data_IF_710074708721
#
_entry.id   IF_710074708721
#
_cell.length_a   1.000
_cell.length_b   1.000
_cell.length_c   1.000
_cell.angle_alpha   90.00
_cell.angle_beta   90.00
_cell.angle_gamma   90.00
#
_symmetry.space_group_name_H-M   'P 1'
#
loop_
_entity.id
_entity.type
_entity.pdbx_description
1 polymer ?
#
# COMPACT_ATOMS: atom_id res chain seq x y z
N UNK A 1 6.96 -39.45 -31.36
CA UNK A 1 7.77 -38.53 -31.02
C UNK A 1 6.66 -37.03 -30.89
N UNK A 2 5.94 -36.30 -32.47
CA UNK A 2 5.45 -35.53 -32.38
C UNK A 2 4.10 -35.62 -31.87
N UNK A 3 3.49 -36.69 -31.04
CA UNK A 3 2.22 -36.59 -30.09
C UNK A 3 3.03 -36.08 -28.71
N UNK A 4 4.19 -36.41 -28.22
CA UNK A 4 4.32 -36.57 -26.80
C UNK A 4 5.06 -34.75 -26.65
N UNK A 5 5.80 -34.16 -27.39
CA UNK A 5 5.82 -33.15 -28.05
C UNK A 5 4.55 -32.11 -27.88
N UNK A 6 3.83 -32.52 -28.91
CA UNK A 6 2.54 -31.81 -28.47
C UNK A 6 1.56 -31.81 -27.11
N UNK A 7 2.08 -32.95 -26.13
CA UNK A 7 1.31 -33.05 -25.35
C UNK A 7 2.06 -32.63 -24.37
N UNK A 8 3.31 -32.13 -24.30
CA UNK A 8 4.43 -31.40 -23.37
C UNK A 8 3.88 -30.05 -23.51
N UNK A 9 3.92 -29.22 -24.97
CA UNK A 9 3.68 -28.06 -24.84
C UNK A 9 2.42 -27.63 -24.62
N UNK A 10 1.28 -28.90 -24.59
CA UNK A 10 -0.14 -28.21 -24.34
C UNK A 10 -0.73 -28.01 -22.79
N UNK A 11 0.75 -29.09 -22.14
CA UNK A 11 0.23 -29.43 -20.60
C UNK A 11 1.07 -27.69 -19.95
N UNK A 12 2.40 -27.30 -20.94
CA UNK A 12 3.20 -25.93 -20.49
C UNK A 12 3.17 -24.67 -21.06
N UNK A 13 1.83 -24.76 -21.36
CA UNK A 13 1.23 -23.35 -22.50
C UNK A 13 -0.18 -23.21 -22.36
N UNK A 14 -0.62 -22.01 -22.04
CA UNK A 14 -1.88 -21.44 -22.20
C UNK A 14 -2.15 -21.42 -23.05
N UNK A 15 -2.01 -22.15 -24.22
CA UNK A 15 -2.05 -21.98 -25.70
C UNK A 15 -3.53 -22.77 -25.16
N UNK A 16 -4.34 -23.15 -24.66
CA UNK A 16 -6.06 -23.78 -24.84
C UNK A 16 -6.15 -23.96 -23.42
N UNK A 17 -5.85 -23.11 -22.83
CA UNK A 17 -6.24 -22.38 -21.28
C UNK A 17 -7.41 -22.06 -20.98
N UNK A 18 -7.67 -21.71 -19.65
CA UNK A 18 -9.06 -20.76 -19.43
C UNK A 18 -8.78 -19.81 -20.26
N UNK A 19 -9.75 -18.87 -21.07
CA UNK A 19 -9.09 -17.49 -21.86
C UNK A 19 -9.88 -16.58 -20.29
N UNK A 20 -10.84 -16.86 -19.36
CA UNK A 20 -10.75 -15.65 -17.96
C UNK A 20 -10.88 -16.56 -16.21
N UNK A 21 -10.64 -15.69 -15.94
CA UNK A 21 -10.74 -16.27 -14.50
C UNK A 21 -11.67 -15.34 -13.22
N UNK A 22 -12.17 -15.90 -12.34
CA UNK A 22 -13.37 -15.80 -11.26
C UNK A 22 -14.42 -14.41 -11.89
N UNK A 23 -14.78 -15.48 -13.09
CA UNK A 23 -16.27 -14.87 -12.82
C UNK A 23 -16.30 -13.80 -14.21
N UNK A 24 -15.09 -14.15 -15.03
CA UNK A 24 -14.94 -13.10 -16.10
C UNK A 24 -14.51 -11.97 -15.70
N UNK A 25 -13.77 -12.04 -14.35
CA UNK A 25 -13.29 -10.94 -13.83
C UNK A 25 -11.82 -10.56 -14.57
N UNK A 26 -10.96 -11.36 -14.15
CA UNK A 26 -9.29 -11.21 -15.33
C UNK A 26 -8.87 -12.31 -16.31
N UNK A 27 -9.02 -11.51 -17.39
CA UNK A 27 -8.21 -12.40 -18.38
C UNK A 27 -6.92 -12.77 -18.30
N UNK A 28 -6.66 -14.04 -19.10
CA UNK A 28 -5.57 -14.96 -19.04
C UNK A 28 -3.97 -14.18 -19.05
N UNK A 29 -3.94 -12.83 -19.89
CA UNK A 29 -3.50 -12.14 -20.32
C UNK A 29 -3.02 -11.08 -19.12
N UNK A 30 -3.93 -11.20 -18.22
CA UNK A 30 -3.54 -10.01 -16.83
C UNK A 30 -3.23 -10.70 -15.74
N UNK A 31 -3.66 -11.59 -15.45
CA UNK A 31 -3.45 -12.86 -14.64
C UNK A 31 -1.60 -13.45 -15.13
N UNK A 32 -1.17 -13.71 -16.29
CA UNK A 32 -0.25 -14.34 -17.50
C UNK A 32 1.29 -12.94 -16.60
N UNK A 33 0.41 -11.49 -16.67
CA UNK A 33 1.21 -10.82 -16.37
C UNK A 33 1.50 -10.75 -14.76
N UNK A 34 0.41 -10.90 -14.49
CA UNK A 34 0.90 -11.14 -12.89
C UNK A 34 1.28 -12.44 -12.07
N UNK A 35 1.44 -13.30 -13.03
CA UNK A 35 2.26 -14.61 -12.72
C UNK A 35 3.13 -14.96 -13.35
N UNK A 36 4.31 -14.22 -13.34
CA UNK A 36 5.88 -14.57 -14.42
C UNK A 36 5.86 -16.09 -14.30
N UNK A 37 6.36 -16.22 -15.44
CA UNK A 37 6.96 -18.16 -15.37
C UNK A 37 6.18 -18.92 -16.40
N UNK A 38 6.51 -20.16 -16.46
CA UNK A 38 5.96 -21.23 -17.00
C UNK A 38 5.03 -22.43 -16.46
N UNK A 39 4.09 -22.96 -17.57
CA UNK A 39 3.06 -23.44 -17.01
C UNK A 39 1.64 -22.92 -16.92
N UNK A 40 0.72 -23.70 -16.82
CA UNK A 40 -0.67 -23.15 -17.07
C UNK A 40 -1.28 -23.20 -16.17
N UNK A 41 -2.33 -21.65 -16.78
CA UNK A 41 -3.02 -21.14 -15.50
C UNK A 41 -3.97 -21.25 -15.20
N UNK A 42 -4.92 -22.16 -13.66
CA UNK A 42 -5.43 -22.85 -13.28
C UNK A 42 -5.83 -21.62 -11.93
N UNK A 43 -7.15 -21.65 -12.28
CA UNK A 43 -8.23 -20.64 -10.65
C UNK A 43 -8.13 -21.97 -9.42
N UNK A 44 -8.04 -21.60 -8.90
CA UNK A 44 -7.89 -22.41 -7.39
C UNK A 44 -9.10 -22.25 -6.75
N UNK A 45 -9.31 -21.02 -6.42
CA UNK A 45 -10.76 -20.81 -5.74
C UNK A 45 -11.27 -19.39 -6.00
N UNK A 46 -12.70 -19.26 -6.06
CA UNK A 46 -12.93 -17.99 -6.50
C UNK A 46 -14.53 -18.34 -5.60
N UNK A 47 -14.66 -17.33 -4.69
CA UNK A 47 -15.88 -16.63 -4.10
C UNK A 47 -16.07 -15.42 -3.94
N UNK A 48 -17.41 -15.17 -3.91
CA UNK A 48 -18.06 -13.97 -4.17
C UNK A 48 -18.88 -13.84 -3.01
N UNK A 49 -19.31 -13.50 -2.03
CA UNK A 49 -20.34 -13.13 -1.39
C UNK A 49 -21.64 -12.17 -1.72
N UNK A 50 -22.31 -12.35 -2.57
CA UNK A 50 -23.16 -11.30 -2.68
C UNK A 50 -23.49 -9.71 -2.24
N UNK A 51 -23.99 -9.95 -0.80
CA UNK A 51 -25.01 -8.98 -0.12
C UNK A 51 -23.82 -8.48 0.85
N UNK A 52 -22.16 -9.06 0.73
CA UNK A 52 -21.28 -8.76 1.77
C UNK A 52 -20.03 -8.07 0.48
N UNK A 53 -20.06 -7.85 -0.54
CA UNK A 53 -19.08 -7.22 -1.64
C UNK A 53 -18.17 -7.91 -1.22
N UNK A 54 -17.74 -9.18 -0.53
CA UNK A 54 -16.87 -9.92 -0.41
C UNK A 54 -16.02 -10.66 -1.64
N UNK A 55 -14.87 -10.54 -1.73
CA UNK A 55 -14.49 -11.12 -3.31
C UNK A 55 -12.78 -12.06 -2.93
N UNK A 56 -12.98 -13.10 -2.86
CA UNK A 56 -11.82 -13.59 -2.76
C UNK A 56 -11.42 -14.80 -4.44
N UNK A 57 -10.64 -14.69 -4.89
CA UNK A 57 -10.16 -15.02 -6.27
C UNK A 57 -8.75 -15.92 -6.03
N UNK A 58 -8.14 -17.13 -6.20
CA UNK A 58 -7.10 -17.24 -6.12
C UNK A 58 -6.64 -18.21 -7.93
N UNK A 59 -5.33 -17.73 -8.08
CA UNK A 59 -5.12 -18.58 -9.53
C UNK A 59 -3.44 -18.45 -9.52
N UNK A 60 -3.20 -19.49 -10.06
CA UNK A 60 -1.84 -20.32 -10.09
C UNK A 60 -1.38 -20.85 -11.13
N UNK A 61 -0.03 -20.86 -11.22
CA UNK A 61 0.42 -21.96 -11.98
C UNK A 61 1.10 -22.86 -12.03
N UNK A 62 0.47 -24.15 -12.59
CA UNK A 62 0.99 -25.43 -12.63
C UNK A 62 1.62 -26.06 -13.43
N UNK A 63 2.81 -26.31 -12.99
CA UNK A 63 3.83 -27.01 -13.81
C UNK A 63 4.45 -28.46 -13.61
N UNK A 64 3.97 -29.54 -14.27
CA UNK A 64 3.96 -30.93 -14.03
C UNK A 64 5.89 -31.49 -14.56
N UNK A 65 6.45 -30.28 -14.42
CA UNK A 65 8.18 -31.25 -14.60
C UNK A 65 9.01 -30.16 -14.80
N UNK A 66 8.57 -28.95 -14.25
CA UNK A 66 9.57 -28.14 -14.03
C UNK A 66 10.14 -27.46 -12.37
N UNK A 67 9.06 -27.19 -11.92
CA UNK A 67 9.20 -26.90 -10.91
C UNK A 67 8.52 -27.36 -9.51
N UNK A 68 8.70 -27.41 -8.36
CA UNK A 68 7.84 -27.59 -6.54
C UNK A 68 7.41 -26.25 -6.45
N UNK A 69 7.51 -25.62 -7.01
CA UNK A 69 7.01 -23.90 -6.84
C UNK A 69 5.44 -24.26 -7.33
N UNK A 70 4.39 -23.84 -7.53
CA UNK A 70 3.21 -22.82 -7.94
C UNK A 70 2.75 -21.68 -7.60
N UNK A 71 3.83 -20.70 -8.34
CA UNK A 71 3.33 -19.14 -8.04
C UNK A 71 1.95 -18.86 -8.04
N UNK A 72 1.26 -18.52 -7.43
CA UNK A 72 -0.50 -18.14 -6.60
C UNK A 72 -0.33 -16.61 -6.86
N UNK A 73 -1.30 -16.05 -7.15
CA UNK A 73 -1.88 -14.67 -7.01
C UNK A 73 -3.04 -15.05 -6.81
N UNK A 74 -3.38 -14.34 -5.06
CA UNK A 74 -4.45 -13.98 -4.20
C UNK A 74 -4.77 -12.35 -4.34
N UNK A 75 -6.34 -12.15 -4.82
CA UNK A 75 -7.34 -10.79 -4.91
C UNK A 75 -8.27 -11.11 -4.51
N UNK A 76 -8.59 -10.50 -3.05
CA UNK A 76 -9.06 -10.35 -2.18
C UNK A 76 -9.55 -8.89 -1.53
N UNK A 77 -10.81 -8.83 -1.11
CA UNK A 77 -11.09 -7.35 -0.47
C UNK A 77 -10.85 -8.02 1.36
N UNK A 78 -10.72 -6.80 1.80
CA UNK A 78 -10.31 -6.31 2.67
C UNK A 78 -10.57 -5.45 3.72
N UNK A 79 -11.12 -5.63 4.74
CA UNK A 79 -11.68 -4.70 5.50
C UNK A 79 -10.87 -4.36 7.03
N UNK A 80 -10.10 -3.03 6.67
CA UNK A 80 -9.10 -2.91 7.57
C UNK A 80 -10.07 -1.28 8.34
N UNK A 81 -9.82 -1.33 9.49
CA UNK A 81 -9.88 0.16 10.05
C UNK A 81 -9.17 1.36 9.16
N UNK A 82 -9.77 2.31 9.39
CA UNK A 82 -9.15 3.05 8.76
C UNK A 82 -7.34 4.04 8.36
N UNK A 83 -6.71 3.70 9.74
CA UNK A 83 -5.58 3.44 9.81
C UNK A 83 -4.62 2.47 9.49
N UNK A 84 -5.06 1.38 9.30
CA UNK A 84 -4.94 0.29 9.00
C UNK A 84 -4.70 -0.14 8.06
N UNK A 85 -5.26 0.65 6.62
CA UNK A 85 -4.44 0.84 5.94
C UNK A 85 -3.32 1.18 5.42
N UNK A 86 -2.74 2.13 6.27
CA UNK A 86 -1.51 2.88 6.49
C UNK A 86 -0.32 1.62 6.88
N UNK A 87 -0.95 0.75 7.61
CA UNK A 87 -0.37 -0.61 8.15
C UNK A 87 -0.50 -1.65 8.06
N UNK A 88 -0.89 -1.71 6.71
CA UNK A 88 -0.97 -3.45 5.88
C UNK A 88 0.75 -3.41 4.85
N UNK A 89 0.67 -4.81 5.14
CA UNK A 89 2.17 -5.12 4.87
C UNK A 89 2.71 -4.57 3.51
N UNK A 90 1.60 -4.21 2.49
CA UNK A 90 2.08 -2.88 1.46
C UNK A 90 2.69 -1.79 2.11
N UNK A 91 2.22 -1.13 2.96
CA UNK A 91 3.38 0.22 3.64
C UNK A 91 4.80 -0.62 4.42
N UNK A 92 4.89 -2.11 4.55
CA UNK A 92 5.72 -2.50 5.50
C UNK A 92 6.80 -3.09 4.94
N UNK A 93 6.79 -3.39 3.50
CA UNK A 93 8.02 -2.94 2.88
C UNK A 93 8.33 -1.85 2.25
N UNK A 94 7.92 -0.65 2.26
CA UNK A 94 7.99 0.15 1.83
C UNK A 94 9.36 1.18 0.62
N UNK A 95 10.64 0.21 0.90
CA UNK A 95 11.60 1.10 0.00
C UNK A 95 11.67 0.09 -1.06
N UNK A 96 10.03 -0.32 -1.67
CA UNK A 96 9.86 -1.02 -2.91
C UNK A 96 8.33 -0.79 -3.89
N UNK A 97 7.96 0.76 -2.70
CA UNK A 97 6.68 0.87 -2.83
C UNK A 97 6.28 1.42 -4.02
N UNK A 98 5.47 1.96 -5.06
CA UNK A 98 4.86 3.32 -6.17
C UNK A 98 3.28 3.00 -5.36
N UNK A 99 3.28 4.10 -5.46
CA UNK A 99 1.72 4.90 -5.19
C UNK A 99 1.18 5.27 -6.92
N UNK A 100 0.21 5.45 -6.88
CA UNK A 100 -0.80 5.82 -7.83
C UNK A 100 -1.08 6.93 -7.85
N UNK A 101 -0.71 8.36 -9.05
CA UNK A 101 -0.42 9.54 -9.01
C UNK A 101 -1.87 9.83 -9.44
N UNK A 102 -2.67 9.45 -9.82
CA UNK A 102 -3.99 9.72 -10.28
C UNK A 102 -5.01 8.71 -10.20
N UNK A 103 -6.57 9.27 -10.24
CA UNK A 103 -7.25 7.93 -9.85
C UNK A 103 -7.82 7.44 -8.55
N UNK A 104 -7.79 6.20 -8.32
CA UNK A 104 -8.16 5.42 -6.72
C UNK A 104 -6.82 5.46 -6.51
N UNK A 105 -6.61 5.84 -5.03
CA UNK A 105 -5.78 5.78 -3.88
C UNK A 105 -5.55 4.47 -4.10
N UNK A 106 -4.18 4.02 -4.36
CA UNK A 106 -3.84 2.63 -4.52
C UNK A 106 -2.12 2.84 -4.70
N UNK A 107 -1.64 1.42 -3.99
CA UNK A 107 0.14 1.39 -4.08
C UNK A 107 0.64 -0.18 -4.51
N UNK A 108 1.31 -0.45 -5.16
CA UNK A 108 2.20 -1.71 -5.48
C UNK A 108 3.88 -1.73 -4.86
N UNK A 109 3.71 -2.47 -4.12
CA UNK A 109 4.93 -3.23 -4.50
C UNK A 109 4.88 -4.76 -5.71
N UNK A 110 6.28 -5.68 -5.79
CA UNK A 110 6.44 -6.18 -6.40
C UNK A 110 5.98 -8.08 -5.83
N UNK A 111 5.82 -7.38 -4.74
CA UNK A 111 4.46 -8.86 -4.29
C UNK A 111 3.13 -8.73 -4.24
N UNK A 112 2.78 -7.04 -3.82
CA UNK A 112 1.11 -7.01 -3.57
C UNK A 112 1.12 -5.31 -4.00
N UNK A 113 -0.25 -4.92 -4.65
CA UNK A 113 -0.81 -4.21 -4.58
C UNK A 113 -1.99 -4.01 -4.06
N UNK A 114 -2.88 -2.66 -3.73
CA UNK A 114 -3.92 -2.27 -2.76
C UNK A 114 -3.94 -1.11 -3.68
N UNK A 115 -5.88 -1.10 -3.55
CA UNK A 115 -6.34 -0.18 -3.83
C UNK A 115 -8.04 0.04 -3.06
N UNK A 116 -7.97 1.00 -2.61
CA UNK A 116 -8.93 2.13 -1.70
C UNK A 116 -10.15 1.90 -2.52
N UNK A 117 -12.22 1.50 -1.94
CA UNK A 117 -12.72 1.69 -2.67
C UNK A 117 -13.10 2.95 -2.44
N UNK A 118 -13.62 3.78 -3.36
CA UNK A 118 -14.09 5.08 -2.90
C UNK A 118 -15.18 5.11 -1.57
N UNK A 119 -14.57 5.96 -1.40
CA UNK A 119 -16.00 6.53 0.07
C UNK A 119 -17.73 7.25 -0.44
N UNK A 120 -17.86 6.95 -1.64
CA UNK A 120 -19.07 7.29 -2.11
C UNK A 120 -19.74 5.70 -1.87
N UNK A 121 -18.57 4.61 -2.46
CA UNK A 121 -19.59 3.19 -1.86
C UNK A 121 -19.79 2.36 -0.63
N UNK A 122 -18.82 3.53 0.23
CA UNK A 122 -18.66 2.29 1.70
C UNK A 122 -20.23 2.48 2.28
N UNK A 123 -21.20 3.24 1.43
CA UNK A 123 -22.83 3.03 2.40
C UNK A 123 -23.55 1.88 1.55
N UNK A 124 -23.20 1.50 0.62
CA UNK A 124 -23.64 0.40 0.07
C UNK A 124 -23.03 -1.04 0.67
N UNK A 125 -21.46 -1.07 1.06
CA UNK A 125 -20.99 -2.27 1.35
C UNK A 125 -21.19 -2.11 2.71
N UNK A 126 -21.71 -3.78 3.38
CA UNK A 126 -21.95 -3.59 4.79
C UNK A 126 -20.75 -3.39 5.88
N UNK A 127 -20.18 -2.80 6.34
CA UNK A 127 -19.37 -2.57 6.98
C UNK A 127 -19.17 -2.35 8.33
N UNK A 128 -18.14 -3.11 9.10
CA UNK A 128 -17.96 -3.22 10.39
C UNK A 128 -17.92 -1.71 11.18
N UNK A 129 -17.80 -1.17 11.99
CA UNK A 129 -18.17 0.41 12.33
C UNK A 129 -16.56 0.97 12.63
N UNK A 130 -16.04 1.94 11.66
CA UNK A 130 -14.20 2.23 11.70
C UNK A 130 -13.79 1.55 10.32
N UNK A 131 -14.53 0.46 9.90
CA UNK A 131 -13.45 -0.52 8.91
C UNK A 131 -13.52 0.60 7.44
N UNK A 132 -13.23 0.63 6.31
CA UNK A 132 -13.11 0.73 4.57
C UNK A 132 -12.56 -0.26 4.29
N UNK A 133 -13.21 -0.39 3.14
CA UNK A 133 -13.08 -1.61 1.98
C UNK A 133 -11.75 -1.12 0.89
N UNK A 134 -10.78 -2.19 0.85
CA UNK A 134 -9.62 -2.13 0.07
C UNK A 134 -9.71 -3.52 -0.83
N UNK A 135 -9.01 -3.44 -1.92
CA UNK A 135 -8.49 -4.60 -2.65
C UNK A 135 -7.56 -5.15 -2.73
N UNK A 136 -6.71 -6.17 -2.33
CA UNK A 136 -5.67 -6.68 -2.51
C UNK A 136 -4.84 -7.56 -3.66
N UNK A 137 -4.20 -7.68 -4.40
CA UNK A 137 -3.21 -8.46 -5.31
C UNK A 137 -2.01 -8.74 -4.88
N UNK A 138 -2.47 -9.55 -4.41
CA UNK A 138 -0.42 -10.68 -3.44
C UNK A 138 0.15 -11.90 -4.22
N UNK A 139 0.95 -11.75 -4.74
CA UNK A 139 1.91 -13.37 -5.43
C UNK A 139 2.60 -13.75 -4.51
N UNK A 140 2.64 -15.27 -3.97
CA UNK A 140 3.43 -15.75 -3.21
C UNK A 140 3.68 -17.52 -3.82
N UNK A 141 4.42 -18.11 -3.16
CA UNK A 141 4.86 -19.52 -4.08
C UNK A 141 3.96 -20.70 -3.34
N UNK A 142 3.26 -20.31 -2.85
CA UNK A 142 2.34 -21.48 -2.66
C UNK A 142 2.57 -22.55 -1.27
N UNK A 143 3.70 -21.96 -0.90
CA UNK A 143 4.35 -23.10 0.88
C UNK A 143 3.46 -22.33 1.63
N UNK A 144 3.47 -23.68 2.63
CA UNK A 144 2.70 -23.20 3.89
C UNK A 144 3.64 -24.30 4.63
N UNK A 145 4.10 -23.29 5.94
CA UNK A 145 4.06 -22.24 5.90
C UNK A 145 4.98 -21.16 5.02
N UNK A 146 4.68 -20.23 4.81
CA UNK A 146 5.10 -18.85 3.62
C UNK A 146 6.42 -18.98 3.91
N UNK A 147 7.86 -19.17 3.19
CA UNK A 147 8.93 -18.52 3.16
C UNK A 147 9.21 -17.77 2.83
N UNK A 148 10.33 -16.75 2.80
CA UNK A 148 10.69 -15.64 2.20
C UNK A 148 10.52 -16.32 0.29
N UNK A 149 9.77 -15.96 0.24
CA UNK A 149 9.52 -16.15 -1.06
C UNK A 149 9.89 -15.22 -2.48
N UNK A 150 10.91 -15.93 -3.25
CA UNK A 150 11.34 -14.94 -4.29
C UNK A 150 10.22 -14.77 -5.52
N UNK A 151 9.25 -15.38 -5.37
CA UNK A 151 7.86 -14.99 -6.68
C UNK A 151 8.22 -13.51 -6.12
N UNK A 152 8.40 -12.72 -7.27
CA UNK A 152 7.52 -11.54 -7.38
C UNK A 152 6.83 -11.09 -8.79
N UNK A 153 6.25 -9.98 -9.68
CA UNK A 153 5.98 -9.37 -10.15
C UNK A 153 5.85 -7.92 -10.33
N UNK A 154 5.46 -7.87 -11.96
CA UNK A 154 5.46 -6.29 -11.90
C UNK A 154 4.15 -5.84 -11.08
N UNK A 155 4.57 -4.39 -10.80
CA UNK A 155 3.71 -3.96 -9.68
C UNK A 155 2.93 -3.20 -10.09
N UNK A 156 2.68 -2.71 -11.43
CA UNK A 156 1.63 -2.50 -12.56
C UNK A 156 0.44 -3.60 -12.90
N UNK A 157 0.94 -4.85 -12.89
CA UNK A 157 0.16 -6.08 -13.24
C UNK A 157 -0.85 -6.24 -11.68
N UNK A 158 -0.18 -6.07 -10.55
CA UNK A 158 -0.49 -6.32 -9.58
C UNK A 158 -1.26 -5.69 -9.32
N UNK A 159 -1.29 -3.96 -9.43
CA UNK A 159 -2.04 -2.89 -9.48
C UNK A 159 -3.52 -3.02 -10.19
N UNK A 160 -2.94 -3.79 -11.67
CA UNK A 160 -4.43 -3.91 -12.74
C UNK A 160 -5.30 -4.81 -11.99
N UNK A 161 -5.18 -6.18 -11.66
CA UNK A 161 -5.62 -7.33 -10.49
C UNK A 161 -6.80 -6.32 -9.75
N UNK A 162 -5.65 -5.47 -9.19
CA UNK A 162 -6.57 -4.35 -7.56
C UNK A 162 -7.60 -4.07 -7.83
N UNK A 163 -6.95 -3.50 -9.17
CA UNK A 163 -8.30 -2.42 -9.42
C UNK A 163 -9.76 -2.83 -10.48
N UNK A 164 -9.33 -3.91 -10.84
CA UNK A 164 -10.07 -5.26 -11.43
C UNK A 164 -11.30 -5.35 -10.82
N UNK A 165 -10.71 -5.71 -9.42
CA UNK A 165 -11.41 -6.16 -8.35
C UNK A 165 -12.28 -5.07 -7.92
N UNK A 166 -11.78 -4.04 -7.78
CA UNK A 166 -12.42 -2.55 -7.13
C UNK A 166 -13.62 -2.30 -7.94
N UNK A 167 -13.15 -2.26 -9.45
CA UNK A 167 -14.44 -1.83 -10.30
C UNK A 167 -15.71 -3.10 -10.05
N UNK A 168 -15.72 -4.52 -10.19
CA UNK A 168 -16.38 -5.32 -9.75
C UNK A 168 -16.79 -4.67 -8.33
N UNK A 169 -16.05 -4.27 -7.17
CA UNK A 169 -16.88 -4.13 -6.35
C UNK A 169 -17.90 -2.82 -5.96
N UNK A 170 -17.96 -1.88 -7.24
CA UNK A 170 -17.95 -0.92 -7.16
C UNK A 170 -19.32 -1.39 -7.89
N UNK A 171 -19.34 -1.90 -9.28
CA UNK A 171 -20.42 -2.14 -9.83
C UNK A 171 -21.12 -2.80 -9.02
N UNK A 172 -21.03 -3.97 -8.06
CA UNK A 172 -21.97 -4.36 -7.56
C UNK A 172 -22.63 -3.87 -6.38
N UNK A 173 -21.83 -3.27 -5.71
CA UNK A 173 -22.36 -2.06 -4.80
C UNK A 173 -23.29 -1.04 -5.37
N UNK A 174 -23.78 -1.05 -6.92
CA UNK A 174 -24.55 -0.09 -7.30
C UNK A 174 -23.69 1.59 -7.02
N UNK A 175 -23.29 1.93 -6.86
CA UNK A 175 -22.43 3.11 -6.67
C UNK A 175 -21.87 3.89 -7.77
N UNK A 176 -21.22 3.16 -8.66
CA UNK A 176 -20.67 3.57 -9.85
C UNK A 176 -21.76 4.87 -10.56
N UNK A 177 -22.88 4.86 -10.50
CA UNK A 177 -23.56 5.43 -10.70
C UNK A 177 -24.10 6.96 -10.27
N UNK A 178 -23.57 7.07 -9.02
CA UNK A 178 -24.01 8.11 -7.64
C UNK A 178 -22.24 9.07 -7.92
N UNK A 179 -21.33 8.59 -8.32
CA UNK A 179 -19.98 9.25 -8.57
C UNK A 179 -20.34 10.63 -9.91
N UNK A 180 -20.73 11.89 -9.66
CA UNK A 180 -20.85 12.77 -10.49
C UNK A 180 -19.07 12.70 -11.17
N UNK A 181 -18.22 12.25 -10.89
CA UNK A 181 -17.10 11.49 -11.88
C UNK A 181 -16.80 10.31 -12.54
N UNK A 182 -16.92 10.04 -13.54
CA UNK A 182 -16.66 8.68 -13.93
C UNK A 182 -15.24 8.05 -13.24
N UNK A 183 -15.28 7.13 -12.80
CA UNK A 183 -14.78 6.22 -12.40
C UNK A 183 -13.05 6.22 -13.39
N UNK A 184 -12.46 6.42 -13.15
CA UNK A 184 -10.76 6.72 -13.47
C UNK A 184 -10.10 5.36 -12.95
N UNK A 185 -9.76 4.12 -13.62
CA UNK A 185 -8.60 3.58 -13.47
C UNK A 185 -7.40 4.15 -12.89
N UNK A 186 -6.69 3.76 -11.97
CA UNK A 186 -5.48 4.03 -11.54
C UNK A 186 -4.54 4.07 -12.49
N UNK A 187 -4.01 5.33 -13.18
CA UNK A 187 -2.54 5.42 -13.87
C UNK A 187 -1.72 4.53 -13.61
N UNK A 188 -1.63 3.61 -13.91
CA UNK A 188 -0.25 2.54 -13.38
C UNK A 188 1.04 2.95 -14.34
N UNK A 189 0.92 3.99 -15.48
CA UNK A 189 1.96 4.01 -15.79
C UNK A 189 2.70 5.22 -15.51
N UNK A 190 2.19 6.03 -14.20
CA UNK A 190 2.64 6.78 -13.28
C UNK A 190 3.58 6.54 -12.13
N UNK A 191 3.32 4.80 -11.85
CA UNK A 191 3.86 3.77 -10.46
C UNK A 191 5.43 4.42 -10.72
N UNK A 192 6.15 5.24 -9.82
CA UNK A 192 7.12 5.61 -9.42
C UNK A 192 7.95 4.36 -8.80
N UNK A 193 9.21 3.84 -8.46
CA UNK A 193 10.02 3.55 -7.69
C UNK A 193 10.77 4.65 -6.69
N UNK A 194 10.77 4.71 -5.32
CA UNK A 194 11.44 5.49 -4.65
C UNK A 194 13.15 5.19 -4.68
N UNK A 195 13.77 6.26 -4.59
CA UNK A 195 15.29 6.44 -4.62
C UNK A 195 15.68 6.58 -3.40
N UNK A 196 17.19 5.85 -2.97
CA UNK A 196 17.59 5.92 -1.81
C UNK A 196 18.65 7.00 -2.28
N UNK A 197 18.81 7.85 -1.32
CA UNK A 197 19.96 8.98 -1.06
C UNK A 197 20.15 8.67 0.61
N UNK A 198 21.00 9.82 0.89
CA UNK A 198 21.55 10.65 1.59
C UNK A 198 20.71 11.50 2.35
N UNK A 199 20.22 11.85 3.49
CA UNK A 199 19.59 12.38 4.35
C UNK A 199 20.15 13.90 4.99
N UNK A 200 19.52 14.69 4.12
CA UNK A 200 19.73 16.15 4.59
C UNK A 200 18.94 16.49 5.74
N UNK A 201 19.86 17.34 6.55
CA UNK A 201 19.26 17.43 8.00
C UNK A 201 18.49 18.88 8.11
N UNK A 202 18.71 19.53 7.02
CA UNK A 202 17.93 20.63 6.95
C UNK A 202 16.40 20.58 5.78
N UNK A 203 16.71 19.39 5.15
CA UNK A 203 15.31 18.78 4.29
C UNK A 203 15.00 17.49 4.35
N UNK A 204 15.06 16.85 5.32
CA UNK A 204 14.75 15.17 5.48
C UNK A 204 13.77 15.58 4.36
N UNK A 205 14.11 14.11 4.09
CA UNK A 205 13.31 13.56 3.20
C UNK A 205 12.89 14.34 1.65
N UNK A 206 14.03 15.50 1.36
CA UNK A 206 13.44 16.22 0.35
C UNK A 206 12.45 17.77 0.53
N UNK A 207 11.53 17.42 2.00
CA UNK A 207 10.75 18.13 2.30
C UNK A 207 11.62 19.74 2.84
N UNK A 208 11.52 20.87 1.81
CA UNK A 208 12.05 22.06 2.58
C UNK A 208 11.67 22.17 4.15
N UNK A 209 13.14 22.74 4.69
CA UNK A 209 12.86 22.93 6.02
C UNK A 209 12.29 22.22 7.16
N UNK A 210 11.82 20.60 6.21
CA UNK A 210 11.74 19.59 7.91
C UNK A 210 12.59 19.42 8.20
N UNK A 211 12.63 19.45 9.71
CA UNK A 211 14.00 18.95 10.44
C UNK A 211 13.01 17.80 11.48
N UNK A 212 13.97 17.12 11.82
CA UNK A 212 13.71 16.00 13.14
C UNK A 212 14.19 16.85 14.23
N UNK A 213 13.07 16.88 15.37
CA UNK A 213 13.50 17.49 16.56
C UNK A 213 15.08 16.83 17.62
N UNK A 214 15.68 17.30 18.63
CA UNK A 214 16.21 16.20 19.20
C UNK A 214 16.01 15.28 19.76
N UNK A 215 15.01 15.43 19.99
CA UNK A 215 14.14 14.15 21.20
C UNK A 215 13.91 13.19 20.05
N UNK A 216 13.82 13.11 18.65
CA UNK A 216 13.58 12.22 18.01
C UNK A 216 14.85 11.33 17.79
N UNK A 217 15.88 11.54 18.30
CA UNK A 217 17.27 11.39 18.47
C UNK A 217 17.30 10.32 19.77
N UNK A 218 17.33 8.88 19.67
CA UNK A 218 16.85 8.12 21.26
C UNK A 218 18.29 8.16 22.09
N UNK A 219 19.54 8.16 21.31
CA UNK A 219 20.80 8.56 21.59
C UNK A 219 21.35 9.30 21.24
N UNK A 220 22.81 9.82 21.67
CA UNK A 220 24.05 10.85 20.93
C UNK A 220 24.79 10.39 19.91
N UNK A 221 24.51 9.15 19.48
CA UNK A 221 24.81 7.80 18.70
C UNK A 221 24.08 7.83 17.25
N UNK A 222 22.77 7.94 18.06
CA UNK A 222 21.88 8.15 16.65
C UNK A 222 21.88 9.32 15.58
N UNK A 223 22.03 9.14 14.58
CA UNK A 223 21.83 10.37 13.27
C UNK A 223 21.07 10.31 12.49
N UNK A 224 21.25 10.59 11.28
CA UNK A 224 20.69 10.60 10.25
C UNK A 224 21.64 9.79 9.10
N UNK A 225 20.80 8.84 8.21
CA UNK A 225 21.27 7.91 7.66
C UNK A 225 21.02 7.86 6.34
N UNK A 226 19.85 7.20 5.66
CA UNK A 226 19.89 7.16 4.72
C UNK A 226 18.25 7.49 4.87
N UNK A 227 17.84 8.16 3.29
CA UNK A 227 16.02 8.21 3.17
C UNK A 227 15.93 7.60 1.86
N UNK A 228 14.42 7.32 2.07
CA UNK A 228 13.97 6.82 0.59
C UNK A 228 12.71 7.33 0.28
N UNK A 229 12.72 8.70 -0.64
CA UNK A 229 10.90 9.27 -0.55
C UNK A 229 10.42 8.54 -2.18
N UNK A 230 8.77 8.60 -2.00
CA UNK A 230 7.91 8.46 -3.02
C UNK A 230 8.26 9.60 -3.86
N UNK A 231 8.01 9.95 -5.09
CA UNK A 231 7.78 10.96 -6.24
C UNK A 231 6.77 12.20 -5.58
N UNK A 232 7.47 13.45 -5.36
CA UNK A 232 6.40 14.70 -4.76
C UNK A 232 5.45 14.58 -5.60
N UNK A 233 5.12 14.76 -6.72
CA UNK A 233 3.77 14.57 -7.72
C UNK A 233 2.62 13.97 -7.08
N UNK A 234 3.07 12.68 -6.29
CA UNK A 234 1.96 12.06 -6.47
C UNK A 234 0.70 12.73 -4.98
N UNK A 235 -0.81 12.55 -5.19
CA UNK A 235 -1.22 12.73 -3.99
C UNK A 235 -1.05 12.30 -2.54
N UNK A 236 -0.25 10.71 -2.79
CA UNK A 236 0.31 10.21 -1.26
C UNK A 236 1.88 10.60 -1.47
N UNK A 237 2.36 10.76 -0.99
CA UNK A 237 3.86 10.68 -0.53
C UNK A 237 4.37 10.27 0.52
N UNK A 238 5.35 9.28 0.78
CA UNK A 238 5.69 8.66 1.85
C UNK A 238 7.47 8.64 1.96
N UNK A 239 8.41 8.57 2.95
CA UNK A 239 9.37 8.30 3.07
C UNK A 239 9.59 7.79 4.42
N UNK A 240 10.66 6.74 3.89
CA UNK A 240 11.14 6.01 4.99
C UNK A 240 12.69 6.47 5.14
N UNK A 241 12.71 6.98 6.43
CA UNK A 241 13.97 7.21 7.27
C UNK A 241 14.57 6.41 8.01
N UNK A 242 15.96 5.72 7.39
CA UNK A 242 16.82 4.68 8.51
C UNK A 242 17.66 5.78 8.92
N UNK A 243 18.31 6.26 10.15
CA UNK A 243 18.85 6.86 11.20
C UNK A 243 20.32 5.45 11.18
N UNK A 244 21.12 6.30 11.53
CA UNK A 244 22.92 5.40 11.78
C UNK A 244 22.73 5.36 12.94
N UNK A 245 23.43 4.32 13.94
CA UNK A 245 23.93 4.42 15.17
C UNK A 245 23.39 2.69 15.76
N UNK A 246 23.09 2.84 16.95
CA UNK A 246 23.08 1.55 17.58
C UNK A 246 21.65 0.61 17.34
N UNK A 247 21.81 0.19 16.47
CA UNK A 247 20.34 -0.62 16.06
C UNK A 247 19.64 -0.29 14.84
N UNK A 248 19.98 0.62 14.40
CA UNK A 248 19.64 1.10 13.18
C UNK A 248 18.17 1.45 13.09
N UNK A 249 17.68 1.95 13.79
CA UNK A 249 16.28 2.55 13.98
C UNK A 249 15.95 3.32 13.06
N UNK A 250 14.60 3.19 12.70
CA UNK A 250 13.80 3.50 11.29
C UNK A 250 12.72 3.86 11.64
N UNK A 251 11.91 4.64 11.09
CA UNK A 251 10.79 6.09 11.14
C UNK A 251 10.20 6.21 9.75
N UNK A 252 8.99 6.08 9.04
CA UNK A 252 8.35 6.22 8.20
C UNK A 252 7.37 7.82 8.25
N UNK A 253 8.09 8.83 7.53
CA UNK A 253 6.85 10.11 7.58
C UNK A 253 6.16 9.38 5.88
N UNK A 254 4.22 10.10 6.12
CA UNK A 254 3.58 10.24 4.79
C UNK A 254 2.64 11.50 4.98
N UNK A 255 2.86 11.84 4.01
CA UNK A 255 1.45 12.42 4.19
C UNK A 255 -0.01 11.82 2.83
N UNK A 256 -0.82 12.52 2.76
CA UNK A 256 -1.45 12.23 1.95
C UNK A 256 -2.69 13.58 1.37
N UNK A 257 -3.16 13.65 0.24
CA UNK A 257 -4.22 15.04 0.28
C UNK A 257 -5.64 14.48 -0.74
N UNK A 258 -5.17 12.81 -1.10
CA UNK A 258 -6.41 12.02 -1.36
C UNK A 258 -7.20 11.52 -0.73
N UNK A 259 -8.60 12.46 -1.27
CA UNK A 259 -9.94 12.88 -0.47
C UNK A 259 -10.45 11.25 0.35
N UNK A 260 -10.60 10.21 -0.18
CA UNK A 260 -10.71 8.71 0.36
C UNK A 260 -9.20 8.11 1.29
N UNK A 261 -8.79 8.85 0.94
CA UNK A 261 -7.18 8.27 1.76
C UNK A 261 -7.59 9.06 3.13
N UNK A 262 -7.69 10.42 2.59
CA UNK A 262 -8.16 11.48 4.02
C UNK A 262 -9.32 11.18 4.55
N UNK A 263 -10.16 10.72 4.22
CA UNK A 263 -11.47 9.62 4.70
C UNK A 263 -11.41 8.55 5.44
N UNK A 264 -10.83 7.71 5.09
CA UNK A 264 -10.52 6.25 5.86
C UNK A 264 -9.86 6.70 6.82
N UNK A 265 -8.52 7.21 6.70
CA UNK A 265 -7.82 8.19 8.02
C UNK A 265 -9.21 8.89 9.57
N UNK A 266 -9.77 9.53 8.94
CA UNK A 266 -10.99 10.09 9.65
C UNK A 266 -12.08 9.19 10.04
N UNK A 267 -12.47 8.17 9.41
CA UNK A 267 -13.42 7.26 10.04
C UNK A 267 -13.12 6.29 11.03
N UNK A 268 -11.70 6.21 11.65
CA UNK A 268 -11.24 5.95 12.53
C UNK A 268 -10.40 6.80 13.54
N UNK A 269 -10.56 7.89 13.34
CA UNK A 269 -9.54 8.76 14.60
C UNK A 269 -10.25 8.20 16.06
N UNK A 270 -10.24 7.33 17.00
CA UNK A 270 -10.37 6.87 18.34
C UNK A 270 -8.81 7.84 18.67
N UNK A 271 -9.23 8.67 19.82
CA UNK A 271 -8.16 9.41 20.39
C UNK A 271 -6.60 8.59 21.04
N UNK A 272 -6.72 7.03 20.93
CA UNK A 272 -5.38 6.15 20.27
C UNK A 272 -4.73 6.17 19.23
N UNK A 273 -5.49 5.87 17.94
CA UNK A 273 -4.74 6.53 16.63
C UNK A 273 -4.31 7.60 16.19
N UNK A 274 -4.64 8.81 16.89
CA UNK A 274 -4.54 10.23 16.35
C UNK A 274 -2.75 10.62 16.59
N UNK A 275 -2.23 9.47 17.90
CA UNK A 275 -0.87 9.81 18.18
C UNK A 275 0.40 9.65 17.27
N UNK A 276 0.00 8.99 16.11
CA UNK A 276 0.71 9.02 15.29
C UNK A 276 0.26 9.50 13.95
N UNK A 277 -1.14 9.95 13.87
CA UNK A 277 -1.64 10.63 12.77
C UNK A 277 -2.32 12.10 13.11
N UNK A 278 -2.74 12.67 12.11
CA UNK A 278 -2.67 14.24 11.92
C UNK A 278 -3.71 14.82 10.54
N UNK A 279 -4.70 15.07 10.91
CA UNK A 279 -5.49 15.61 9.77
C UNK A 279 -5.40 17.19 9.91
N UNK A 280 -5.02 18.07 8.89
CA UNK A 280 -4.96 19.10 8.88
C UNK A 280 -5.79 19.89 7.81
N UNK A 281 -6.50 20.87 7.51
CA UNK A 281 -7.57 21.46 7.35
C UNK A 281 -7.29 22.91 6.78
N UNK A 282 -7.39 22.64 5.42
CA UNK A 282 -6.69 24.09 4.58
C UNK A 282 -8.03 24.53 3.71
N UNK A 283 -7.54 25.60 2.98
CA UNK A 283 -8.81 26.02 2.03
C UNK A 283 -9.09 25.32 0.67
N UNK A 284 -7.63 24.94 0.37
CA UNK A 284 -7.66 23.97 -1.22
C UNK A 284 -8.54 22.01 -0.40
N UNK A 285 -8.59 21.93 0.66
CA UNK A 285 -9.17 20.71 0.94
C UNK A 285 -8.30 19.92 2.48
N UNK A 286 -8.24 19.15 2.81
CA UNK A 286 -7.74 18.06 3.91
C UNK A 286 -6.53 17.68 3.17
N UNK A 287 -5.81 17.91 4.53
CA UNK A 287 -3.99 16.80 4.62
C UNK A 287 -3.76 15.67 5.63
N UNK A 288 -3.68 14.51 5.15
CA UNK A 288 -3.40 13.71 6.35
C UNK A 288 -2.05 13.63 6.87
N UNK A 289 -1.28 13.23 7.52
CA UNK A 289 -0.28 13.45 7.69
C UNK A 289 0.27 12.34 9.11
N UNK A 290 1.15 11.37 8.84
CA UNK A 290 1.30 10.45 9.66
C UNK A 290 2.97 9.58 9.51
N UNK A 291 3.08 9.38 10.71
CA UNK A 291 4.46 8.91 11.44
C UNK A 291 4.16 7.51 11.73
N UNK A 292 5.15 6.50 11.52
CA UNK A 292 5.03 5.22 11.90
C UNK A 292 6.60 4.90 12.52
N UNK A 293 6.71 4.59 13.32
CA UNK A 293 7.65 4.42 14.43
C UNK A 293 7.94 2.59 14.36
N UNK A 294 9.32 2.20 13.53
CA UNK A 294 9.15 0.88 13.46
C UNK A 294 9.88 0.23 15.22
N UNK A 295 9.29 -0.48 15.26
CA UNK A 295 9.65 -1.52 16.87
C UNK A 295 10.86 -1.07 16.87
N UNK A 296 11.77 -1.46 16.65
CA UNK A 296 13.26 -1.13 17.33
C UNK A 296 13.81 0.05 17.24
N UNK A 297 13.08 1.66 16.91
CA UNK A 297 13.18 3.06 17.06
C UNK A 297 11.90 2.60 18.44
N UNK A 298 10.68 2.48 18.50
CA UNK A 298 10.15 2.60 19.14
C UNK A 298 11.12 2.24 20.81
N UNK A 299 11.35 0.58 21.19
CA UNK A 299 12.14 0.42 22.03
C UNK A 299 13.39 1.23 22.30
N UNK A 300 14.24 1.71 21.57
CA UNK A 300 15.16 2.65 21.91
C UNK A 300 14.59 3.97 22.60
N UNK A 301 13.23 4.61 22.20
CA UNK A 301 12.67 5.91 22.43
C UNK A 301 12.52 5.25 24.32
N UNK A 302 11.47 4.12 24.19
CA UNK A 302 11.12 3.59 25.26
C UNK A 302 12.14 3.98 26.27
N UNK A 303 13.38 2.79 26.35
CA UNK A 303 14.58 2.35 26.89
C UNK A 303 14.96 3.90 27.45
N UNK A 304 15.23 4.68 26.63
CA UNK A 304 16.04 6.26 27.16
C UNK A 304 15.09 6.84 27.85
N UNK A 305 13.87 7.24 27.35
CA UNK A 305 12.97 7.56 28.38
C UNK A 305 12.50 7.39 29.96
N UNK A 306 12.64 5.59 30.36
CA UNK A 306 12.35 5.63 31.25
C UNK A 306 13.79 5.25 32.20
N UNK A 307 14.90 6.19 31.50
CA UNK A 307 16.30 6.42 32.46
C UNK A 307 16.36 7.79 32.51
N UNK A 308 15.61 8.44 32.18
CA UNK A 308 15.66 9.90 31.97
C UNK A 308 14.18 10.97 32.55
N UNK A 309 13.33 9.74 32.87
CA UNK A 309 12.04 10.21 33.32
C UNK A 309 11.10 11.39 32.05
N UNK A 310 11.24 11.43 31.17
CA UNK A 310 10.32 12.08 29.67
C UNK A 310 9.40 11.27 29.47
N UNK A 311 8.84 12.29 29.26
CA UNK A 311 7.09 11.54 28.68
C UNK A 311 7.63 11.11 27.05
N UNK A 312 7.60 9.77 26.63
CA UNK A 312 7.67 9.05 25.88
C UNK A 312 7.28 9.83 24.61
N UNK A 313 7.41 9.58 23.68
CA UNK A 313 6.97 9.90 22.27
C UNK A 313 6.51 11.51 22.59
N UNK A 314 6.88 12.52 23.16
CA UNK A 314 6.34 14.25 23.30
C UNK A 314 6.68 14.21 21.92
N UNK A 315 7.55 14.55 21.09
CA UNK A 315 8.01 14.45 19.76
C UNK A 315 6.97 14.65 19.14
N UNK A 316 5.98 13.47 18.51
CA UNK A 316 5.45 12.98 17.76
C UNK A 316 4.41 14.31 16.80
N UNK A 317 4.08 15.12 18.04
CA UNK A 317 2.73 16.18 17.26
C UNK A 317 4.00 17.17 17.02
N UNK A 318 5.11 17.34 16.87
CA UNK A 318 5.75 18.41 16.99
C UNK A 318 6.19 18.02 15.04
N UNK A 319 6.79 17.06 15.47
CA UNK A 319 7.25 16.28 13.93
C UNK A 319 6.24 16.20 12.95
N UNK A 320 4.94 15.76 13.29
CA UNK A 320 3.71 15.69 12.81
C UNK A 320 3.32 17.13 12.13
N UNK A 321 2.95 18.08 12.77
CA UNK A 321 3.13 19.47 12.70
C UNK A 321 3.88 20.11 11.89
N UNK A 322 5.49 20.32 11.95
CA UNK A 322 6.44 20.19 10.60
C UNK A 322 6.53 19.73 9.43
N UNK A 323 5.81 18.49 9.47
CA UNK A 323 5.65 17.81 8.16
C UNK A 323 4.46 18.29 7.64
N UNK A 324 3.04 18.58 8.23
CA UNK A 324 2.38 19.40 7.68
C UNK A 324 2.56 20.63 7.06
N UNK A 325 3.20 21.31 7.66
CA UNK A 325 3.45 22.77 7.17
C UNK A 325 4.61 22.68 6.24
N UNK A 326 5.34 21.93 6.14
CA UNK A 326 6.82 21.62 5.09
C UNK A 326 5.68 21.40 3.62
N UNK A 327 4.60 20.37 4.01
CA UNK A 327 4.07 19.67 2.59
C UNK A 327 2.95 20.84 2.34
N UNK A 328 2.17 21.46 2.94
CA UNK A 328 1.28 22.44 2.63
C UNK A 328 1.81 23.47 1.50
N UNK A 329 3.43 23.88 2.43
CA UNK A 329 4.12 24.93 1.77
C UNK A 329 4.61 24.85 0.15
N UNK A 330 4.92 23.02 -0.23
CA UNK A 330 5.49 22.42 -1.22
C UNK A 330 3.99 22.67 -2.06
N UNK A 331 2.76 22.67 -1.51
CA UNK A 331 1.54 22.28 -2.90
C UNK A 331 1.19 23.86 -2.54
N UNK A 332 1.73 25.09 -2.02
CA UNK A 332 1.23 26.47 -2.22
C UNK A 332 -0.33 26.51 -1.47
N UNK A 333 -0.59 25.54 -0.33
CA UNK A 333 -1.75 25.75 0.32
C UNK A 333 -1.82 26.57 1.51
N UNK A 334 -3.37 26.87 1.29
CA UNK A 334 -3.43 28.46 2.36
C UNK A 334 -4.25 28.23 3.54
N UNK A 335 -4.33 28.75 4.22
CA UNK A 335 -5.81 28.61 5.27
C UNK A 335 -5.55 27.51 6.35
N UNK A 336 -3.90 27.11 6.55
CA UNK A 336 -4.00 25.90 6.99
C UNK A 336 -4.03 25.99 8.59
N UNK A 337 -4.72 25.49 9.19
CA UNK A 337 -4.92 25.31 10.74
C UNK A 337 -4.07 23.74 11.07
N UNK A 338 -3.16 24.25 11.63
CA UNK A 338 -2.25 23.08 12.03
C UNK A 338 -2.18 22.64 13.60
#
# INVERSE_FOLDING_TARGET
>A
MVVLAGLLTWWNTDLLGKEDFCDGMFSSSEVSAALEGTGRLAEEEYQQAGRSHWLRCEMKRTSRFVDSSEPHVSVTTEFLKGDEVFQSPVWQKRERMAFTEHGLAGGATRKRAWVLVPKECWGGIPLRRGSVPYLTAEVSDGRNPPQASDVTSSPEALLQLADRATQRVIDDAGCAQNSSGRYRAPDTTALTSADHHRSDRENICGKRGFMLPPDAFPTADVTLGRERTTSASGTVWACDLHLQGKGGPSLTLMTTSHRDTVAAAKRQATAESLNNGKVVRCEQGELYVRLWLHNRYLDLLLDEDDRHGRRPLAFLGDVLTSLAKSQAAEEEWSGCHF
#
